data_IF_240077451016
#
_entry.id   IF_240077451016
#
_cell.length_a   1.000
_cell.length_b   1.000
_cell.length_c   1.000
_cell.angle_alpha   90.00
_cell.angle_beta   90.00
_cell.angle_gamma   90.00
#
_symmetry.space_group_name_H-M   'P 1'
#
loop_
_entity.id
_entity.type
_entity.pdbx_description
1 polymer ?
#
# COMPACT_ATOMS: atom_id res chain seq x y z
N UNK A 1 20.85 15.87 3.46
CA UNK A 1 19.64 16.49 2.30
C UNK A 1 18.69 15.33 1.60
N UNK A 2 19.53 14.46 1.21
CA UNK A 2 18.82 13.66 0.31
C UNK A 2 17.70 12.50 1.36
N UNK A 3 18.93 12.00 2.48
CA UNK A 3 17.86 10.97 2.87
C UNK A 3 16.84 11.63 3.69
N UNK A 4 16.97 12.24 4.11
CA UNK A 4 15.78 13.35 4.81
C UNK A 4 14.81 13.56 3.58
N UNK A 5 15.18 14.09 2.14
CA UNK A 5 13.59 14.30 1.66
C UNK A 5 13.72 13.18 0.72
N UNK A 6 14.06 12.27 0.67
CA UNK A 6 13.73 11.07 -0.31
C UNK A 6 12.48 10.23 1.25
N UNK A 7 13.13 9.98 2.29
CA UNK A 7 12.22 9.85 3.78
C UNK A 7 10.83 10.80 3.54
N UNK A 8 11.06 12.11 3.45
CA UNK A 8 9.76 12.42 3.52
C UNK A 8 8.97 12.61 2.63
N UNK A 9 9.44 12.22 1.05
CA UNK A 9 8.89 12.12 0.08
C UNK A 9 8.27 10.84 -0.28
N UNK A 10 9.13 9.29 0.38
CA UNK A 10 8.34 7.93 0.09
C UNK A 10 7.05 8.05 1.65
N UNK A 11 7.30 9.20 2.50
CA UNK A 11 6.43 8.90 3.47
C UNK A 11 4.97 9.49 2.74
N UNK A 12 4.92 10.71 2.43
CA UNK A 12 3.97 11.37 1.66
C UNK A 12 3.42 10.58 0.60
N UNK A 13 4.52 10.29 -0.50
CA UNK A 13 3.81 8.78 -1.38
C UNK A 13 2.97 8.36 -0.52
N UNK A 14 3.47 7.68 -0.33
CA UNK A 14 2.96 6.41 0.66
C UNK A 14 1.50 6.71 1.61
N UNK A 15 1.10 8.07 2.02
CA UNK A 15 0.15 8.40 2.82
C UNK A 15 -1.26 8.48 2.02
N UNK A 16 -0.55 9.14 0.37
CA UNK A 16 -1.48 9.50 -0.56
C UNK A 16 -2.07 8.18 -1.17
N UNK A 17 -1.08 7.17 -1.47
CA UNK A 17 -1.80 5.42 -2.04
C UNK A 17 -2.68 5.19 -0.86
N UNK A 18 -2.55 5.27 0.21
CA UNK A 18 -3.16 4.66 1.53
C UNK A 18 -4.76 5.17 1.31
N UNK A 19 -4.70 6.78 0.85
CA UNK A 19 -6.06 6.87 0.47
C UNK A 19 -6.67 6.70 -0.91
N UNK A 20 -6.11 6.36 -2.25
CA UNK A 20 -6.29 6.30 -3.07
C UNK A 20 -6.32 5.10 -3.62
N UNK A 21 -7.19 4.07 -4.06
CA UNK A 21 -6.88 2.79 -3.77
C UNK A 21 -6.52 2.33 -4.94
N UNK A 22 -6.31 2.91 -6.38
CA UNK A 22 -5.22 2.91 -7.79
C UNK A 22 -3.88 2.88 -6.87
N UNK A 23 -3.31 4.07 -6.58
CA UNK A 23 -1.82 4.25 -6.41
C UNK A 23 -1.48 3.16 -4.93
N UNK A 24 -2.70 2.82 -4.07
CA UNK A 24 -2.30 1.99 -3.23
C UNK A 24 -1.49 0.50 -3.54
N UNK A 25 -3.10 0.01 -4.74
CA UNK A 25 -2.35 -1.53 -5.48
C UNK A 25 -1.34 -1.34 -6.32
N UNK A 26 -0.64 -0.18 -6.83
CA UNK A 26 0.50 0.69 -7.49
C UNK A 26 1.62 -0.29 -6.46
N UNK A 27 1.45 0.73 -5.46
CA UNK A 27 2.69 0.62 -4.35
C UNK A 27 2.69 -0.75 -3.94
N UNK A 28 1.58 -1.53 -3.37
CA UNK A 28 1.85 -3.13 -3.25
C UNK A 28 2.19 -3.98 -4.47
N UNK A 29 1.97 -3.62 -5.47
CA UNK A 29 2.67 -4.24 -6.81
C UNK A 29 4.37 -3.97 -6.90
N UNK A 30 4.73 -2.41 -6.65
CA UNK A 30 5.62 -2.27 -6.39
C UNK A 30 6.75 -2.71 -5.45
N UNK A 31 6.23 -2.79 -4.23
CA UNK A 31 6.86 -4.01 -3.41
C UNK A 31 7.38 -5.51 -3.58
N UNK A 32 6.04 -5.71 -4.28
CA UNK A 32 6.57 -6.89 -4.69
C UNK A 32 7.60 -7.25 -5.60
N UNK A 33 7.55 -6.63 -6.36
CA UNK A 33 8.42 -6.57 -7.51
C UNK A 33 9.95 -6.08 -7.27
N UNK A 34 10.03 -5.54 -6.14
CA UNK A 34 11.88 -4.99 -5.78
C UNK A 34 11.98 -6.12 -4.94
N UNK A 35 11.06 -6.82 -4.38
CA UNK A 35 11.65 -8.22 -3.70
C UNK A 35 12.48 -9.27 -4.54
N UNK A 36 13.42 -10.34 -3.82
CA UNK A 36 13.08 -11.65 -4.45
C UNK A 36 11.91 -12.19 -4.71
N UNK A 37 12.23 -13.08 -5.74
CA UNK A 37 11.23 -13.91 -5.62
C UNK A 37 10.28 -14.42 -4.98
N UNK A 38 11.29 -15.21 -4.03
CA UNK A 38 10.76 -15.90 -2.90
C UNK A 38 10.12 -15.33 -1.91
N UNK A 39 10.22 -13.81 -1.52
CA UNK A 39 9.86 -13.50 -1.01
C UNK A 39 8.85 -12.04 -1.52
N UNK A 40 8.21 -11.81 -2.46
CA UNK A 40 7.21 -10.81 -2.80
C UNK A 40 5.97 -11.54 -2.22
N UNK A 41 5.45 -12.37 -2.15
CA UNK A 41 3.92 -12.36 -1.26
C UNK A 41 4.22 -11.93 -0.08
N UNK A 42 5.18 -11.97 0.83
CA UNK A 42 5.23 -10.89 2.36
C UNK A 42 5.55 -9.57 2.07
N UNK A 43 6.68 -9.78 0.93
CA UNK A 43 6.85 -8.00 0.93
C UNK A 43 5.42 -7.08 0.61
N UNK A 44 4.59 -7.74 -0.67
CA UNK A 44 3.19 -7.05 -0.97
C UNK A 44 2.54 -7.06 0.56
N UNK A 45 2.24 -8.16 1.30
CA UNK A 45 1.73 -8.26 2.39
C UNK A 45 1.99 -7.23 3.72
N UNK A 46 3.14 -6.75 3.69
CA UNK A 46 4.02 -6.20 4.83
C UNK A 46 3.74 -4.37 3.96
N UNK A 47 3.56 -4.19 2.81
CA UNK A 47 3.36 -3.22 2.03
C UNK A 47 2.05 -3.21 2.35
N UNK A 48 0.93 -3.64 2.50
CA UNK A 48 -0.49 -3.73 2.48
C UNK A 48 -0.84 -3.41 4.11
N UNK A 49 -0.01 -3.73 4.82
CA UNK A 49 -0.22 -3.61 6.33
C UNK A 49 0.17 -2.69 6.56
N UNK A 50 1.11 -2.05 5.97
CA UNK A 50 1.57 -1.11 6.54
C UNK A 50 1.05 0.29 6.00
N UNK A 51 0.49 0.09 5.12
CA UNK A 51 -0.43 1.25 4.17
C UNK A 51 -1.72 1.27 5.07
N UNK A 52 -2.49 0.20 5.69
CA UNK A 52 -3.81 0.12 6.26
C UNK A 52 -3.40 0.50 7.89
N UNK A 53 -1.80 0.64 8.56
CA UNK A 53 -1.82 1.17 9.58
C UNK A 53 -1.86 2.61 9.36
N UNK A 54 -1.55 3.57 8.13
CA UNK A 54 -1.69 4.57 8.09
C UNK A 54 -2.85 5.53 8.13
N UNK A 55 -3.98 4.91 7.59
CA UNK A 55 -5.16 5.51 7.38
C UNK A 55 -5.84 5.56 8.59
N UNK A 56 -6.12 7.23 9.04
CA UNK A 56 -7.27 7.32 9.95
C UNK A 56 -8.06 6.53 10.36
N UNK A 57 -8.38 6.54 11.66
CA UNK A 57 -9.52 5.49 12.09
C UNK A 57 -10.66 6.14 11.51
N UNK A 58 -10.89 7.64 11.13
CA UNK A 58 -12.34 7.97 10.71
C UNK A 58 -12.96 7.35 9.17
N UNK A 59 -11.76 7.02 8.36
CA UNK A 59 -12.14 6.73 7.22
C UNK A 59 -11.83 5.45 7.24
N UNK A 60 -10.98 4.46 8.14
CA UNK A 60 -10.37 3.05 8.06
C UNK A 60 -10.94 2.59 7.57
N UNK A 61 -12.66 2.04 7.76
CA UNK A 61 -13.82 1.21 7.63
C UNK A 61 -13.85 1.38 6.41
N UNK A 62 -14.44 2.47 5.60
CA UNK A 62 -14.70 2.81 4.39
C UNK A 62 -13.42 2.22 3.27
N UNK A 63 -12.43 3.08 3.80
CA UNK A 63 -11.38 2.33 3.15
C UNK A 63 -10.95 0.76 2.81
N UNK A 64 -10.98 0.20 3.99
CA UNK A 64 -10.70 -1.31 4.12
C UNK A 64 -12.16 -2.03 3.00
N UNK A 65 -13.26 -1.42 3.01
CA UNK A 65 -14.44 -1.60 2.66
C UNK A 65 -14.73 -1.29 0.69
N UNK A 66 -13.52 -0.62 0.52
CA UNK A 66 -13.81 -0.29 -1.06
C UNK A 66 -12.91 -1.04 -1.48
N UNK A 67 -11.51 -1.32 -0.93
CA UNK A 67 -10.45 -2.45 -0.98
C UNK A 67 -10.85 -4.14 -0.93
N UNK A 68 -12.09 -4.18 -0.72
CA UNK A 68 -12.70 -5.63 -0.21
C UNK A 68 -13.21 -5.51 -1.60
N UNK A 69 -14.14 -4.84 -2.06
CA UNK A 69 -14.90 -4.31 -3.11
C UNK A 69 -14.45 -4.33 -4.57
N UNK A 70 -13.22 -4.19 -4.39
CA UNK A 70 -12.25 -3.73 -5.93
C UNK A 70 -11.07 -4.34 -5.68
N UNK A 71 -10.84 -5.26 -5.06
CA UNK A 71 -9.74 -6.31 -5.09
C UNK A 71 -9.34 -7.10 -6.19
N UNK A 72 -10.40 -7.52 -6.51
CA UNK A 72 -10.45 -8.42 -8.20
C UNK A 72 -9.89 -7.35 -9.39
N UNK A 73 -10.23 -6.27 -9.43
CA UNK A 73 -9.80 -5.40 -10.46
C UNK A 73 -8.20 -4.48 -9.75
N UNK A 74 -7.92 -4.89 -8.60
CA UNK A 74 -6.79 -4.54 -8.23
C UNK A 74 -5.90 -5.46 -8.05
N UNK A 75 -5.57 -6.37 -8.59
CA UNK A 75 -5.07 -7.73 -8.74
C UNK A 75 -4.63 -8.60 -7.37
N UNK A 76 -5.82 -8.56 -6.80
CA UNK A 76 -5.81 -9.00 -5.20
C UNK A 76 -4.26 -8.83 -4.26
N UNK A 77 -3.94 -7.54 -4.35
CA UNK A 77 -2.88 -7.07 -3.57
C UNK A 77 -3.64 -6.62 -2.48
N UNK A 78 -4.74 -6.55 -2.21
CA UNK A 78 -5.28 -5.84 -1.24
C UNK A 78 -5.72 -7.56 -0.11
N UNK A 79 -5.26 -8.55 -0.40
CA UNK A 79 -5.39 -9.64 0.48
C UNK A 79 -4.50 -10.42 1.19
N UNK A 80 -4.39 -8.84 2.37
CA UNK A 80 -3.52 -8.72 3.66
C UNK A 80 -4.54 -8.89 5.19
#
# INVERSE_FOLDING_TARGET
>A
RDAAYAAGQAAAVAHVAAHELGAAAYAIRAARAAADESERDEAGRLECQWQRAQLPSEIRDLVLDDQKLRNEICWFVFDC
#
